data_IF_499034973808
#
_entry.id   IF_499034973808
#
_cell.length_a   1.000
_cell.length_b   1.000
_cell.length_c   1.000
_cell.angle_alpha   90.00
_cell.angle_beta   90.00
_cell.angle_gamma   90.00
#
_symmetry.space_group_name_H-M   'P 1'
#
loop_
_entity.id
_entity.type
_entity.pdbx_description
1 polymer ?
#
# COMPACT_ATOMS: atom_id res chain seq x y z
N UNK A 1 -30.96 -17.59 -2.76
CA UNK A 1 -30.41 -15.99 -1.97
C UNK A 1 -28.78 -15.99 -2.59
N UNK A 2 -28.07 -15.35 -2.48
CA UNK A 2 -26.62 -15.05 -2.62
C UNK A 2 -25.96 -15.97 -1.74
N UNK A 3 -26.88 -15.98 -0.61
CA UNK A 3 -25.59 -17.06 0.00
C UNK A 3 -25.66 -18.19 -0.33
N UNK A 4 -27.15 -18.99 -0.80
CA UNK A 4 -27.28 -20.61 -1.39
C UNK A 4 -26.21 -20.22 -2.45
N UNK A 5 -26.11 -19.26 -3.77
CA UNK A 5 -25.02 -19.10 -4.96
C UNK A 5 -24.09 -19.31 -4.49
N UNK A 6 -23.49 -18.73 -3.21
CA UNK A 6 -22.16 -18.71 -2.92
C UNK A 6 -21.38 -19.96 -2.70
N UNK A 7 -22.19 -20.67 -1.42
CA UNK A 7 -22.25 -22.21 -1.35
C UNK A 7 -22.07 -23.37 -2.15
N UNK A 8 -22.58 -22.88 -3.49
CA UNK A 8 -22.86 -24.04 -4.65
C UNK A 8 -22.12 -23.00 -5.64
N UNK A 9 -20.76 -22.37 -5.28
CA UNK A 9 -19.88 -21.63 -6.41
C UNK A 9 -20.80 -20.98 -7.36
N UNK A 10 -22.06 -21.16 -7.57
CA UNK A 10 -22.38 -20.10 -8.37
C UNK A 10 -22.54 -18.33 -8.45
N UNK A 11 -21.94 -17.83 -9.16
CA UNK A 11 -21.25 -16.24 -9.17
C UNK A 11 -21.89 -15.43 -10.31
N UNK A 12 -22.80 -16.32 -10.99
CA UNK A 12 -23.42 -15.60 -12.10
C UNK A 12 -24.43 -14.33 -10.98
N UNK A 13 -24.79 -13.85 -9.93
CA UNK A 13 -25.53 -12.75 -9.58
C UNK A 13 -24.24 -11.53 -9.32
N UNK A 14 -23.31 -11.66 -9.14
CA UNK A 14 -22.05 -11.32 -8.88
C UNK A 14 -21.64 -10.47 -9.94
N UNK A 15 -21.83 -11.18 -11.25
CA UNK A 15 -21.24 -11.17 -12.50
C UNK A 15 -22.13 -9.82 -13.30
N UNK A 16 -23.49 -10.34 -12.63
CA UNK A 16 -24.72 -9.85 -13.42
C UNK A 16 -24.94 -7.95 -12.48
N UNK A 17 -24.63 -8.48 -11.06
CA UNK A 17 -24.30 -6.73 -10.77
C UNK A 17 -23.48 -6.33 -11.07
N UNK A 18 -22.05 -6.51 -11.13
CA UNK A 18 -21.25 -6.13 -11.77
C UNK A 18 -21.73 -5.34 -13.56
N UNK A 19 -21.87 -5.88 -14.35
CA UNK A 19 -22.59 -5.95 -15.47
C UNK A 19 -23.50 -4.59 -15.64
N UNK A 20 -24.58 -4.57 -14.85
CA UNK A 20 -25.37 -3.51 -14.23
C UNK A 20 -24.60 -2.22 -14.04
N UNK A 21 -23.81 -2.22 -13.25
CA UNK A 21 -22.63 -1.21 -12.92
C UNK A 21 -22.17 -0.73 -13.74
N UNK A 22 -21.43 -1.22 -14.67
CA UNK A 22 -20.68 -1.23 -16.23
C UNK A 22 -21.62 -0.54 -17.23
N UNK A 23 -22.64 -0.61 -16.80
CA UNK A 23 -23.72 -0.08 -18.40
C UNK A 23 -24.07 1.78 -17.35
N UNK A 24 -24.59 1.05 -16.21
CA UNK A 24 -24.71 2.91 -15.64
C UNK A 24 -23.74 3.52 -15.65
N UNK A 25 -22.26 2.59 -15.05
CA UNK A 25 -21.03 3.97 -15.27
C UNK A 25 -20.92 4.48 -16.88
N UNK A 26 -21.39 3.63 -17.65
CA UNK A 26 -21.04 4.46 -19.29
C UNK A 26 -21.95 5.77 -19.50
N UNK A 27 -23.69 4.77 -19.21
CA UNK A 27 -24.27 5.55 -19.41
C UNK A 27 -24.22 7.27 -18.32
N UNK A 28 -23.81 7.06 -17.33
CA UNK A 28 -23.61 8.24 -16.28
C UNK A 28 -22.44 8.76 -16.90
N UNK A 29 -21.14 8.24 -17.84
CA UNK A 29 -20.12 8.93 -17.89
C UNK A 29 -20.40 9.81 -19.26
N UNK A 30 -21.35 9.60 -20.00
CA UNK A 30 -21.62 10.26 -21.21
C UNK A 30 -22.71 11.12 -20.57
N UNK A 31 -23.79 11.22 -19.47
CA UNK A 31 -23.95 12.19 -19.23
C UNK A 31 -23.74 13.47 -18.21
N UNK A 32 -22.34 13.10 -17.50
CA UNK A 32 -21.72 13.70 -16.73
C UNK A 32 -20.39 15.22 -18.16
N UNK A 33 -20.69 14.01 -19.39
CA UNK A 33 -19.65 14.94 -20.40
C UNK A 33 -21.10 15.75 -20.80
N UNK A 34 -21.99 15.48 -20.93
CA UNK A 34 -23.24 16.67 -21.27
C UNK A 34 -23.41 17.87 -20.56
N UNK A 35 -23.25 17.22 -19.31
CA UNK A 35 -22.96 18.37 -17.61
C UNK A 35 -21.93 19.47 -17.59
N UNK A 36 -20.64 18.49 -18.62
CA UNK A 36 -19.46 19.62 -18.25
C UNK A 36 -19.92 20.34 -19.47
N UNK A 37 -20.07 20.00 -20.59
CA UNK A 37 -20.24 21.19 -21.62
C UNK A 37 -21.11 22.06 -21.32
N UNK A 38 -22.56 21.58 -21.09
CA UNK A 38 -23.27 23.09 -20.45
C UNK A 38 -23.28 24.04 -19.63
N UNK A 39 -21.94 23.82 -18.36
CA UNK A 39 -21.53 24.33 -17.96
C UNK A 39 -22.26 25.14 -16.42
N UNK A 40 -21.47 25.27 -15.70
CA UNK A 40 -22.17 25.77 -13.88
C UNK A 40 -22.33 27.32 -13.41
N UNK A 41 -23.29 27.38 -13.12
CA UNK A 41 -23.43 28.67 -12.51
C UNK A 41 -22.56 28.80 -10.99
N UNK A 42 -22.22 29.63 -10.98
CA UNK A 42 -21.65 30.00 -9.43
C UNK A 42 -21.83 30.81 -8.52
N UNK A 43 -22.70 31.73 -9.39
CA UNK A 43 -23.35 32.46 -8.72
C UNK A 43 -25.35 32.25 -7.60
N UNK A 44 -25.21 31.17 -7.79
CA UNK A 44 -26.30 30.80 -6.96
C UNK A 44 -25.80 29.70 -6.02
N UNK A 45 -27.21 30.17 -4.90
CA UNK A 45 -27.17 29.63 -3.22
C UNK A 45 -27.81 28.03 -3.14
N UNK A 46 -26.68 27.33 -3.32
CA UNK A 46 -26.90 25.89 -3.26
C UNK A 46 -25.84 25.08 -2.35
N UNK A 47 -26.79 23.77 -1.44
CA UNK A 47 -25.44 22.74 -0.82
C UNK A 47 -25.26 21.45 -1.57
N UNK A 48 -23.85 20.88 -1.53
CA UNK A 48 -24.04 19.15 -1.28
C UNK A 48 -23.95 18.82 -0.25
N UNK A 49 -24.89 17.93 -0.41
CA UNK A 49 -24.12 16.67 1.06
C UNK A 49 -23.04 16.02 0.52
N UNK A 50 -21.99 15.70 0.63
CA UNK A 50 -21.20 15.25 0.07
C UNK A 50 -20.44 13.76 0.62
N UNK A 51 -21.32 13.67 1.90
CA UNK A 51 -21.56 12.27 2.70
C UNK A 51 -22.78 11.54 2.36
N UNK A 52 -22.72 10.62 1.48
CA UNK A 52 -23.88 10.10 1.10
C UNK A 52 -24.05 8.17 1.46
N UNK A 53 -23.29 7.79 2.41
CA UNK A 53 -23.10 6.54 2.50
C UNK A 53 -24.63 5.91 3.07
N UNK A 54 -25.08 7.05 3.67
CA UNK A 54 -27.12 6.59 4.45
C UNK A 54 -27.68 7.38 3.00
N UNK A 55 -27.79 7.44 2.29
CA UNK A 55 -28.39 8.68 1.22
C UNK A 55 -29.41 7.58 0.65
N UNK A 56 -30.71 7.86 0.24
CA UNK A 56 -31.53 7.21 -0.83
C UNK A 56 -30.83 6.86 -1.71
N UNK A 57 -30.86 5.80 -3.03
CA UNK A 57 -30.90 5.35 -4.07
C UNK A 57 -31.84 6.55 -4.72
N UNK A 58 -31.03 7.73 -5.95
CA UNK A 58 -32.10 8.68 -6.69
C UNK A 58 -33.59 7.13 -6.91
N UNK A 59 -34.58 7.73 -7.29
CA UNK A 59 -35.53 7.46 -7.69
C UNK A 59 -35.71 7.52 -9.20
N UNK A 60 -35.46 8.58 -9.70
CA UNK A 60 -35.43 8.95 -11.12
C UNK A 60 -34.23 9.49 -11.71
N UNK A 61 -33.98 9.28 -13.66
CA UNK A 61 -33.14 9.90 -13.95
C UNK A 61 -32.67 11.42 -13.94
N UNK A 62 -33.66 12.06 -13.55
CA UNK A 62 -33.83 13.75 -13.39
C UNK A 62 -32.92 13.92 -11.66
N UNK A 63 -33.48 12.83 -11.10
CA UNK A 63 -32.72 13.32 -9.14
C UNK A 63 -31.55 12.72 -9.56
N UNK A 64 -31.22 11.66 -10.27
CA UNK A 64 -29.32 11.33 -10.31
C UNK A 64 -29.16 12.23 -11.10
N UNK A 65 -29.54 12.82 -11.79
CA UNK A 65 -28.57 13.98 -13.07
C UNK A 65 -28.80 15.12 -12.03
N UNK A 66 -29.29 16.06 -11.00
CA UNK A 66 -29.07 16.78 -10.49
C UNK A 66 -28.75 16.17 -9.26
N UNK A 67 -28.42 15.22 -8.70
CA UNK A 67 -26.76 14.69 -7.51
C UNK A 67 -25.60 15.34 -8.16
N UNK A 68 -25.73 14.61 -9.72
CA UNK A 68 -24.20 14.75 -10.58
C UNK A 68 -24.17 15.95 -10.73
N UNK A 69 -25.16 16.90 -10.94
CA UNK A 69 -24.59 18.24 -11.22
C UNK A 69 -24.43 18.78 -10.29
N UNK A 70 -24.60 18.52 -9.16
CA UNK A 70 -24.20 19.34 -8.06
C UNK A 70 -22.62 18.24 -7.75
N UNK A 71 -22.49 17.61 -7.77
CA UNK A 71 -21.17 17.59 -7.71
C UNK A 71 -20.45 17.56 -8.50
N UNK A 72 -20.31 17.59 -9.57
CA UNK A 72 -19.43 18.31 -10.90
C UNK A 72 -19.53 19.42 -10.55
N UNK A 73 -20.41 20.15 -10.07
CA UNK A 73 -20.50 21.97 -9.57
C UNK A 73 -19.50 21.91 -8.79
N UNK A 74 -19.57 21.10 -7.31
CA UNK A 74 -18.20 21.42 -6.31
C UNK A 74 -17.23 21.08 -7.27
N UNK A 75 -16.71 19.97 -7.94
CA UNK A 75 -15.88 19.35 -8.24
C UNK A 75 -14.85 20.41 -9.03
N UNK A 76 -15.44 21.17 -9.90
CA UNK A 76 -15.38 22.37 -10.59
C UNK A 76 -14.99 23.52 -10.07
N UNK A 77 -15.85 24.25 -8.95
CA UNK A 77 -15.50 24.83 -7.73
C UNK A 77 -14.51 24.90 -7.63
N UNK A 78 -13.63 23.55 -7.05
CA UNK A 78 -12.57 22.72 -6.22
C UNK A 78 -11.22 23.38 -7.00
N UNK A 79 -11.31 22.88 -8.27
CA UNK A 79 -10.29 23.41 -9.04
C UNK A 79 -10.24 24.38 -9.33
N UNK A 80 -11.29 25.69 -9.89
CA UNK A 80 -11.18 26.85 -10.10
C UNK A 80 -10.44 27.94 -8.18
N UNK A 81 -11.22 27.47 -7.22
CA UNK A 81 -10.43 27.81 -5.67
C UNK A 81 -8.98 27.74 -5.82
N UNK A 82 -8.21 26.46 -6.63
CA UNK A 82 -7.19 26.18 -6.60
C UNK A 82 -6.61 26.96 -8.04
N UNK A 83 -6.94 27.58 -7.97
CA UNK A 83 -6.60 29.02 -9.49
C UNK A 83 -6.26 28.25 -11.05
N UNK A 84 -6.80 26.89 -10.87
CA UNK A 84 -7.39 26.77 -12.70
C UNK A 84 -8.26 27.92 -13.47
N UNK A 85 -8.47 28.21 -14.49
CA UNK A 85 -9.82 28.85 -14.79
C UNK A 85 -11.15 27.67 -15.55
N UNK A 86 -11.74 27.96 -15.60
CA UNK A 86 -12.83 26.80 -16.06
C UNK A 86 -12.84 26.20 -17.25
N UNK A 87 -12.14 26.42 -18.54
CA UNK A 87 -11.56 25.77 -19.38
C UNK A 87 -10.86 24.80 -19.02
N UNK A 88 -9.64 24.69 -18.59
CA UNK A 88 -9.13 23.90 -18.24
C UNK A 88 -9.05 23.09 -16.97
N UNK A 89 -10.25 23.19 -16.28
CA UNK A 89 -10.76 22.96 -15.09
C UNK A 89 -11.90 21.63 -15.62
N UNK A 90 -12.92 22.13 -16.72
CA UNK A 90 -13.40 21.25 -17.54
C UNK A 90 -12.92 19.71 -18.14
N UNK A 91 -11.84 20.77 -18.69
CA UNK A 91 -10.99 19.16 -19.33
C UNK A 91 -10.54 18.24 -18.48
N UNK A 92 -10.27 18.81 -17.81
CA UNK A 92 -9.47 17.72 -16.30
C UNK A 92 -10.82 17.15 -16.12
N UNK A 93 -11.58 17.44 -15.63
CA UNK A 93 -12.95 16.56 -15.16
C UNK A 93 -13.27 15.46 -16.28
N UNK A 94 -13.34 16.37 -17.84
CA UNK A 94 -13.62 15.25 -18.60
C UNK A 94 -12.95 13.95 -18.86
N UNK A 95 -11.61 14.22 -18.93
CA UNK A 95 -10.25 13.00 -19.11
C UNK A 95 -10.26 12.24 -17.55
N UNK A 96 -10.97 12.56 -16.65
CA UNK A 96 -10.58 12.31 -15.03
C UNK A 96 -12.15 11.04 -15.24
N UNK A 97 -13.29 11.58 -15.40
CA UNK A 97 -14.25 10.68 -15.75
C UNK A 97 -13.80 9.51 -16.76
N UNK A 98 -13.33 10.43 -18.10
CA UNK A 98 -13.10 9.01 -18.98
C UNK A 98 -11.95 8.20 -18.97
N UNK A 99 -10.96 8.32 -18.09
CA UNK A 99 -10.34 7.28 -17.23
C UNK A 99 -10.80 6.41 -16.62
N UNK A 100 -11.18 6.60 -15.96
CA UNK A 100 -12.63 6.51 -15.00
C UNK A 100 -13.79 5.07 -15.11
N UNK A 101 -13.79 5.51 -16.56
CA UNK A 101 -14.66 4.72 -17.49
C UNK A 101 -13.94 3.24 -18.20
N UNK A 102 -12.94 4.03 -18.82
CA UNK A 102 -11.60 3.07 -19.31
C UNK A 102 -11.25 1.81 -18.19
N UNK A 103 -10.80 2.59 -16.88
CA UNK A 103 -10.79 1.71 -16.16
C UNK A 103 -11.42 0.53 -15.28
N UNK A 104 -12.63 1.40 -15.53
CA UNK A 104 -13.88 0.16 -14.81
C UNK A 104 -13.61 -0.85 -16.15
N UNK A 105 -13.69 -0.76 -17.43
CA UNK A 105 -14.46 -1.58 -18.74
C UNK A 105 -13.38 -2.32 -19.18
N UNK A 106 -12.21 -2.08 -18.42
CA UNK A 106 -10.63 -3.00 -18.51
C UNK A 106 -11.00 -4.17 -17.06
N UNK A 107 -11.84 -4.15 -16.47
CA UNK A 107 -11.91 -4.89 -15.51
C UNK A 107 -11.98 -6.92 -16.27
N UNK A 108 -10.86 -7.44 -15.21
CA UNK A 108 -10.93 -8.74 -15.76
C UNK A 108 -11.78 -9.31 -14.66
N UNK A 109 -12.24 -10.89 -15.00
CA UNK A 109 -13.04 -11.59 -14.10
C UNK A 109 -12.17 -11.93 -12.98
N UNK A 110 -10.97 -11.80 -12.20
CA UNK A 110 -10.05 -11.78 -11.23
C UNK A 110 -10.80 -10.54 -10.29
N UNK A 111 -11.17 -9.55 -10.99
CA UNK A 111 -11.13 -7.78 -10.01
C UNK A 111 -12.37 -8.06 -9.83
N UNK A 112 -13.14 -8.69 -10.59
CA UNK A 112 -15.19 -9.00 -10.18
C UNK A 112 -15.24 -9.84 -8.68
N UNK A 113 -14.36 -10.96 -9.40
CA UNK A 113 -14.42 -12.34 -7.77
C UNK A 113 -14.04 -11.48 -6.68
N UNK A 114 -12.59 -10.63 -7.08
CA UNK A 114 -12.21 -10.35 -6.10
C UNK A 114 -13.15 -9.34 -5.11
N UNK A 115 -13.90 -8.25 -5.84
CA UNK A 115 -14.44 -7.43 -5.26
C UNK A 115 -15.67 -8.00 -5.10
N UNK A 116 -16.61 -8.77 -5.45
CA UNK A 116 -17.63 -9.42 -4.48
C UNK A 116 -16.95 -10.67 -3.36
N UNK A 117 -15.86 -11.50 -3.14
CA UNK A 117 -15.32 -12.13 -2.39
C UNK A 117 -14.90 -11.24 -1.19
N UNK A 118 -14.63 -9.75 -1.57
CA UNK A 118 -14.33 -9.01 -0.02
C UNK A 118 -15.65 -8.21 0.20
N UNK A 119 -16.54 -8.36 -0.63
CA UNK A 119 -18.30 -8.03 -0.04
C UNK A 119 -18.47 -8.67 1.26
N UNK A 120 -18.30 -10.34 0.52
CA UNK A 120 -19.12 -11.57 1.79
C UNK A 120 -18.09 -11.08 3.09
N UNK A 121 -16.39 -11.46 2.70
CA UNK A 121 -15.73 -10.96 3.98
C UNK A 121 -15.56 -10.32 4.78
N UNK A 122 -15.95 -8.83 3.96
CA UNK A 122 -16.37 -7.76 4.88
C UNK A 122 -17.42 -7.93 5.71
N UNK A 123 -18.58 -8.33 5.81
CA UNK A 123 -19.79 -8.61 6.12
C UNK A 123 -19.62 -9.76 7.23
N UNK A 124 -18.70 -10.40 7.56
CA UNK A 124 -18.62 -10.94 9.25
C UNK A 124 -17.75 -10.28 9.56
N UNK A 125 -16.66 -9.76 9.49
CA UNK A 125 -15.44 -8.48 9.92
C UNK A 125 -14.67 -7.36 9.25
N UNK A 126 -14.36 -6.68 9.67
CA UNK A 126 -13.94 -5.83 8.70
C UNK A 126 -11.66 -5.87 9.14
N UNK A 127 -11.55 -7.47 8.92
CA UNK A 127 -10.28 -7.36 8.86
C UNK A 127 -9.73 -9.01 7.85
N UNK A 128 -11.05 -10.01 7.65
CA UNK A 128 -10.90 -10.70 6.87
C UNK A 128 -11.56 -10.54 5.30
N UNK A 129 -10.55 -10.75 4.36
CA UNK A 129 -10.08 -10.32 3.22
C UNK A 129 -10.05 -11.26 1.85
N UNK A 130 -10.32 -11.44 0.70
CA UNK A 130 -9.91 -12.41 -0.34
C UNK A 130 -9.11 -11.39 -1.17
N UNK A 131 -7.69 -12.20 -1.46
CA UNK A 131 -6.65 -11.59 -1.87
C UNK A 131 -6.33 -12.88 -3.49
N UNK A 132 -6.44 -11.53 -4.65
CA UNK A 132 -5.94 -12.30 -6.15
C UNK A 132 -4.73 -12.89 -5.90
N UNK A 133 -4.31 -13.37 -6.98
CA UNK A 133 -2.87 -13.66 -6.60
C UNK A 133 -2.13 -12.29 -7.07
N UNK A 134 -2.22 -11.33 -7.74
CA UNK A 134 -1.59 -10.31 -7.35
C UNK A 134 -1.80 -9.63 -6.50
N UNK A 135 -2.61 -10.01 -5.48
CA UNK A 135 -2.65 -9.07 -4.44
C UNK A 135 -1.82 -10.18 -3.35
N UNK A 136 -2.10 -10.98 -3.28
CA UNK A 136 -1.02 -12.08 -2.73
C UNK A 136 0.32 -11.78 -2.65
N UNK A 137 0.76 -12.04 -4.10
CA UNK A 137 2.30 -11.71 -4.04
C UNK A 137 2.62 -10.22 -3.82
N UNK A 138 1.51 -9.03 -3.53
CA UNK A 138 1.93 -7.58 -3.41
C UNK A 138 2.02 -7.33 -2.03
N UNK A 139 1.18 -8.12 -1.07
CA UNK A 139 1.40 -8.67 0.25
C UNK A 139 2.58 -9.28 0.69
N UNK A 140 2.68 -10.80 -0.08
CA UNK A 140 3.86 -10.99 0.32
C UNK A 140 5.59 -10.07 0.32
N UNK A 141 5.43 -9.40 -1.36
CA UNK A 141 6.88 -8.35 -1.22
C UNK A 141 7.05 -7.35 0.02
N UNK A 142 5.57 -6.85 0.68
CA UNK A 142 5.46 -6.00 1.52
C UNK A 142 5.94 -6.75 2.80
N UNK A 143 6.03 -8.13 3.01
CA UNK A 143 6.05 -8.91 4.19
C UNK A 143 7.60 -9.50 3.89
N UNK A 144 7.99 -9.50 3.18
CA UNK A 144 9.65 -9.89 2.63
C UNK A 144 10.58 -8.83 2.72
N UNK A 145 10.06 -7.89 2.27
CA UNK A 145 10.44 -6.10 1.81
C UNK A 145 11.45 -6.71 0.80
N UNK A 146 11.31 -7.42 -0.19
CA UNK A 146 12.09 -8.11 -1.08
C UNK A 146 10.88 -7.82 -2.44
N UNK A 147 11.40 -7.97 -3.49
CA UNK A 147 11.03 -8.29 -5.31
C UNK A 147 11.87 -8.81 -5.84
N UNK A 148 11.31 -9.65 -6.66
CA UNK A 148 12.28 -9.56 -8.05
C UNK A 148 11.77 -9.35 -9.50
N UNK A 149 11.98 -8.54 -9.78
CA UNK A 149 12.15 -7.42 -10.81
C UNK A 149 13.61 -6.38 -11.17
N UNK A 150 12.86 -5.34 -12.06
CA UNK A 150 14.40 -4.42 -12.68
C UNK A 150 14.38 -2.90 -11.57
N UNK A 151 13.44 -2.99 -10.15
CA UNK A 151 13.66 -1.95 -9.32
C UNK A 151 12.77 -1.01 -10.25
N UNK A 152 11.98 -1.08 -10.72
CA UNK A 152 10.97 0.43 -10.59
C UNK A 152 9.80 0.94 -10.74
N UNK A 153 9.41 2.55 -9.53
CA UNK A 153 8.62 2.44 -9.05
C UNK A 153 7.24 3.23 -10.48
N UNK A 154 6.49 2.61 -10.49
CA UNK A 154 5.61 3.09 -12.19
C UNK A 154 4.32 3.69 -11.30
N UNK A 155 3.97 4.31 -12.50
CA UNK A 155 2.45 4.93 -12.19
C UNK A 155 2.03 5.23 -13.95
N UNK A 156 0.95 5.17 -13.83
CA UNK A 156 -0.07 5.68 -15.36
C UNK A 156 -0.19 6.62 -15.23
N UNK A 157 0.25 7.63 -16.27
CA UNK A 157 0.17 9.08 -16.54
C UNK A 157 -0.43 9.29 -17.84
N UNK A 158 -1.87 9.98 -18.27
CA UNK A 158 -2.48 9.88 -19.64
C UNK A 158 -1.81 9.03 -20.87
N UNK A 159 -2.53 7.46 -19.82
CA UNK A 159 -2.21 6.10 -20.18
C UNK A 159 -1.08 5.60 -20.96
N UNK A 160 0.29 6.20 -20.48
CA UNK A 160 1.45 5.75 -20.43
C UNK A 160 1.79 5.24 -18.87
N UNK A 161 2.64 3.92 -19.49
CA UNK A 161 3.57 4.22 -17.47
C UNK A 161 4.18 4.56 -17.98
N UNK A 162 4.63 5.69 -16.83
CA UNK A 162 5.81 6.56 -16.61
C UNK A 162 6.84 5.49 -14.97
N UNK A 163 7.86 5.88 -15.37
CA UNK A 163 8.73 5.82 -14.27
C UNK A 163 8.71 7.02 -13.36
N UNK A 164 8.35 6.84 -12.15
CA UNK A 164 8.44 7.78 -10.85
C UNK A 164 9.41 7.88 -10.31
N UNK A 165 9.96 6.36 -10.20
CA UNK A 165 11.60 6.39 -9.45
C UNK A 165 11.94 5.27 -9.55
N UNK A 166 13.48 5.12 -9.28
CA UNK A 166 14.66 3.64 -9.18
C UNK A 166 14.58 3.70 -7.61
N UNK A 167 14.39 2.01 -7.85
CA UNK A 167 14.98 1.67 -6.91
C UNK A 167 16.79 1.23 -6.71
N UNK A 168 17.04 2.29 -5.47
CA UNK A 168 18.51 2.13 -5.09
C UNK A 168 18.97 0.94 -5.47
N UNK A 169 20.23 0.50 -6.10
CA UNK A 169 20.92 -0.32 -6.04
C UNK A 169 19.94 -1.91 -7.16
N UNK A 170 18.85 -1.48 -7.58
CA UNK A 170 18.30 -2.32 -8.45
C UNK A 170 19.05 -2.46 -9.58
N UNK A 171 18.29 -3.15 -10.87
CA UNK A 171 18.89 -3.40 -11.89
C UNK A 171 18.86 -2.04 -12.93
N UNK A 172 17.58 -1.35 -13.06
CA UNK A 172 17.17 0.08 -13.63
C UNK A 172 18.05 0.72 -13.35
N UNK A 173 18.05 1.07 -12.17
CA UNK A 173 18.80 2.42 -11.20
C UNK A 173 20.39 1.38 -11.85
N UNK A 174 21.10 0.33 -11.37
CA UNK A 174 22.45 0.18 -12.08
C UNK A 174 22.43 0.41 -13.14
N UNK A 175 21.89 0.30 -14.11
CA UNK A 175 22.02 0.54 -15.95
C UNK A 175 22.38 1.88 -16.46
N UNK A 176 21.71 2.89 -15.31
CA UNK A 176 21.57 4.21 -15.54
C UNK A 176 21.06 4.50 -17.26
N UNK A 177 20.25 3.65 -17.73
CA UNK A 177 19.54 3.44 -19.06
C UNK A 177 18.25 4.20 -18.90
N UNK A 178 17.48 3.62 -17.59
CA UNK A 178 16.50 4.13 -17.37
C UNK A 178 16.74 5.56 -16.18
N UNK A 179 15.57 6.54 -16.35
CA UNK A 179 15.42 7.65 -15.63
C UNK A 179 14.01 7.83 -15.56
N UNK A 180 13.97 8.71 -14.55
CA UNK A 180 12.63 9.23 -13.69
C UNK A 180 11.69 10.08 -14.58
N UNK A 181 10.34 10.13 -14.55
CA UNK A 181 9.40 10.21 -16.24
C UNK A 181 9.43 9.90 -16.98
N UNK A 182 10.61 8.69 -17.79
CA UNK A 182 10.67 7.88 -19.15
C UNK A 182 9.34 7.45 -19.03
N UNK A 183 8.52 6.86 -20.35
CA UNK A 183 7.98 6.43 -20.41
C UNK A 183 8.26 4.63 -21.18
N UNK A 184 7.69 3.53 -20.41
CA UNK A 184 7.38 2.64 -21.01
C UNK A 184 5.99 2.08 -21.77
N UNK A 185 6.43 1.96 -23.26
CA UNK A 185 5.80 1.63 -24.33
C UNK A 185 6.02 0.08 -24.92
N UNK A 186 6.45 -0.92 -24.42
CA UNK A 186 6.69 -1.94 -25.13
C UNK A 186 7.56 -2.94 -24.11
N UNK A 187 7.45 -4.40 -23.95
CA UNK A 187 7.55 -4.89 -22.99
C UNK A 187 8.07 -5.82 -23.53
N UNK A 188 9.32 -7.07 -23.53
CA UNK A 188 9.36 -8.48 -24.57
C UNK A 188 10.18 -9.02 -23.35
N UNK A 189 9.74 -10.76 -23.33
CA UNK A 189 10.28 -11.38 -22.43
C UNK A 189 11.85 -11.74 -22.90
N UNK A 190 12.97 -11.81 -22.32
CA UNK A 190 14.04 -12.64 -22.49
C UNK A 190 15.13 -11.60 -23.33
N UNK A 191 15.63 -12.28 -24.38
CA UNK A 191 16.74 -11.84 -25.37
C UNK A 191 16.09 -11.93 -26.83
N UNK A 192 14.60 -12.96 -27.18
CA UNK A 192 14.49 -13.12 -28.24
C UNK A 192 12.73 -13.02 -28.30
N UNK A 193 12.56 -12.71 -27.03
CA UNK A 193 10.53 -12.91 -27.19
C UNK A 193 10.06 -11.85 -27.76
N UNK A 194 9.07 -11.92 -28.74
CA UNK A 194 8.00 -10.65 -29.14
C UNK A 194 7.96 -9.47 -27.99
N UNK A 195 8.20 -8.40 -28.87
CA UNK A 195 7.73 -7.22 -28.46
C UNK A 195 6.06 -7.21 -28.11
N UNK A 196 5.70 -6.75 -26.62
CA UNK A 196 4.54 -6.31 -27.06
C UNK A 196 3.97 -5.16 -26.84
N UNK A 197 3.35 -4.27 -27.36
CA UNK A 197 2.66 -2.83 -27.06
C UNK A 197 1.71 -2.87 -25.68
N UNK A 198 2.61 -1.85 -25.09
CA UNK A 198 1.83 -1.85 -23.87
C UNK A 198 0.97 -0.38 -22.93
N UNK A 199 0.87 -0.06 -24.73
CA UNK A 199 0.45 1.43 -24.40
C UNK A 199 -1.10 1.26 -24.21
N UNK A 200 -2.27 2.14 -23.46
CA UNK A 200 -3.19 1.78 -23.33
C UNK A 200 -3.39 0.29 -22.12
N UNK A 201 -2.51 -0.06 -21.73
CA UNK A 201 -2.35 -1.30 -20.83
C UNK A 201 -2.77 -1.13 -18.85
N UNK A 202 -3.50 -1.74 -18.42
CA UNK A 202 -3.74 -1.35 -16.83
C UNK A 202 -2.18 -1.50 -16.45
N UNK A 203 -1.86 -0.64 -15.54
CA UNK A 203 -0.42 -0.83 -15.07
C UNK A 203 -0.33 -2.09 -14.56
N UNK A 204 -1.21 -2.60 -13.77
CA UNK A 204 -0.88 -4.05 -13.09
C UNK A 204 -0.34 -5.19 -13.90
N UNK A 205 -0.68 -5.03 -15.31
CA UNK A 205 -0.76 -5.71 -16.43
C UNK A 205 0.80 -5.75 -16.82
N UNK A 206 0.87 -4.26 -16.95
CA UNK A 206 2.21 -4.31 -17.43
C UNK A 206 3.60 -4.13 -16.39
N UNK A 207 3.23 -3.96 -15.43
CA UNK A 207 3.85 -4.73 -14.01
C UNK A 207 3.85 -6.01 -13.31
N UNK A 208 3.50 -6.85 -14.18
CA UNK A 208 3.30 -8.39 -14.34
C UNK A 208 4.81 -8.50 -15.09
N UNK A 209 4.19 -7.85 -16.62
CA UNK A 209 5.51 -8.77 -17.76
C UNK A 209 6.84 -7.62 -17.26
N UNK A 210 7.04 -6.98 -16.19
CA UNK A 210 7.92 -6.19 -16.02
C UNK A 210 8.59 -6.96 -15.03
N UNK A 211 7.86 -8.08 -13.89
CA UNK A 211 8.46 -8.50 -12.94
C UNK A 211 8.39 -9.81 -13.10
N UNK A 212 9.51 -10.71 -13.07
CA UNK A 212 9.99 -11.58 -13.28
C UNK A 212 10.91 -12.76 -12.78
N UNK A 213 11.47 -13.95 -12.56
CA UNK A 213 12.08 -14.64 -11.90
C UNK A 213 13.16 -13.87 -12.30
N UNK A 214 14.12 -14.11 -10.89
CA UNK A 214 15.83 -13.73 -11.18
C UNK A 214 16.48 -14.53 -11.90
N UNK A 215 17.43 -13.90 -12.31
CA UNK A 215 18.38 -13.68 -13.56
C UNK A 215 17.53 -13.66 -15.31
N UNK A 216 16.55 -13.91 -15.02
CA UNK A 216 15.82 -13.85 -16.59
C UNK A 216 16.08 -12.13 -16.97
N UNK A 217 15.76 -12.27 -18.26
CA UNK A 217 15.91 -11.36 -19.10
C UNK A 217 14.20 -10.17 -18.98
N UNK A 218 14.16 -8.92 -19.09
CA UNK A 218 13.23 -8.27 -19.72
C UNK A 218 13.96 -7.00 -20.96
N UNK A 219 13.16 -6.83 -21.81
CA UNK A 219 13.69 -5.55 -22.80
C UNK A 219 12.49 -4.69 -22.38
N UNK A 220 12.55 -3.23 -22.64
CA UNK A 220 12.05 -2.46 -22.55
C UNK A 220 11.70 -1.62 -23.41
N UNK A 221 11.03 -1.13 -24.34
CA UNK A 221 10.56 0.23 -25.14
C UNK A 221 11.12 1.24 -24.30
N UNK A 222 11.36 2.52 -24.74
CA UNK A 222 11.26 3.56 -23.40
C UNK A 222 11.06 4.57 -24.41
N UNK A 223 10.12 5.60 -23.72
CA UNK A 223 10.16 6.66 -24.83
C UNK A 223 10.87 8.22 -23.26
N UNK A 224 12.22 8.53 -24.19
CA UNK A 224 12.12 9.51 -22.70
C UNK A 224 11.17 10.74 -22.21
N UNK A 225 11.21 11.08 -20.90
CA UNK A 225 10.12 11.69 -20.36
C UNK A 225 10.36 12.79 -20.87
N UNK A 226 11.50 13.52 -21.13
CA UNK A 226 11.65 15.34 -21.46
C UNK A 226 11.35 15.54 -23.02
N UNK A 227 11.12 14.56 -24.09
CA UNK A 227 11.28 14.28 -25.30
C UNK A 227 9.61 14.42 -25.73
N UNK A 228 9.67 15.33 -26.73
CA UNK A 228 8.04 15.65 -27.19
C UNK A 228 7.36 13.89 -28.22
N UNK A 229 6.20 13.77 -28.55
CA UNK A 229 5.60 12.88 -29.62
C UNK A 229 6.59 12.08 -30.66
N UNK A 230 7.72 13.06 -30.56
CA UNK A 230 8.91 12.72 -31.97
C UNK A 230 10.08 12.00 -31.44
N UNK A 231 9.84 11.79 -29.91
CA UNK A 231 11.18 11.27 -29.28
C UNK A 231 11.10 9.76 -30.07
N UNK A 232 12.87 9.24 -29.90
CA UNK A 232 13.26 7.95 -30.65
C UNK A 232 12.89 6.87 -29.35
N UNK A 233 12.29 6.06 -30.00
CA UNK A 233 12.60 4.73 -28.67
C UNK A 233 13.72 4.06 -28.78
N UNK A 234 13.85 4.29 -27.30
CA UNK A 234 15.07 3.93 -26.52
C UNK A 234 14.62 2.49 -26.14
N UNK A 235 15.63 1.33 -26.86
CA UNK A 235 15.78 -0.12 -26.14
C UNK A 235 16.47 -0.52 -24.85
N UNK A 236 15.95 -0.98 -24.22
CA UNK A 236 16.46 -1.03 -22.64
C UNK A 236 16.59 -2.03 -22.42
N UNK A 237 17.73 -3.32 -22.47
CA UNK A 237 17.80 -5.05 -22.06
C UNK A 237 18.47 -4.64 -20.27
N UNK A 238 17.54 -5.19 -19.71
CA UNK A 238 17.75 -5.52 -18.17
C UNK A 238 17.57 -6.88 -17.56
N UNK A 239 18.61 -7.44 -16.54
CA UNK A 239 18.63 -8.53 -15.92
C UNK A 239 18.03 -8.29 -14.95
N UNK A 240 16.65 -9.39 -14.81
CA UNK A 240 16.41 -9.01 -13.55
C UNK A 240 16.78 -9.34 -12.27
N UNK A 241 16.81 -8.66 -11.29
CA UNK A 241 17.57 -9.12 -9.61
C UNK A 241 16.39 -9.31 -8.24
N UNK A 242 16.90 -9.91 -7.43
CA UNK A 242 16.35 -9.06 -6.34
C UNK A 242 16.52 -8.38 -5.18
N UNK A 243 15.42 -7.18 -5.53
CA UNK A 243 15.57 -5.60 -4.86
C UNK A 243 14.76 -5.68 -3.53
N UNK A 244 15.83 -5.26 -2.74
CA UNK A 244 15.65 -5.27 -1.15
C UNK A 244 14.85 -3.52 -0.99
N UNK A 245 13.65 -3.36 -0.47
CA UNK A 245 12.63 -2.24 0.03
C UNK A 245 13.39 -1.53 1.38
N UNK A 246 14.92 -1.61 1.35
CA UNK A 246 15.32 -0.59 2.18
C UNK A 246 15.05 0.27 3.03
N UNK A 247 14.28 1.11 1.87
CA UNK A 247 13.51 2.22 2.38
C UNK A 247 12.36 1.93 3.70
N UNK A 248 12.09 0.69 3.39
CA UNK A 248 10.31 0.34 4.60
C UNK A 248 10.75 -0.29 5.54
N UNK A 249 12.41 -0.86 5.61
CA UNK A 249 12.78 -1.28 6.50
C UNK A 249 13.28 -0.44 8.12
N UNK A 250 13.34 -0.87 9.20
CA UNK A 250 13.71 -0.19 10.38
C UNK A 250 15.16 0.07 10.41
N UNK A 251 14.50 1.47 10.63
CA UNK A 251 16.24 2.57 11.04
C UNK A 251 16.31 3.13 12.23
N UNK A 252 17.95 2.90 12.61
CA UNK A 252 18.33 3.95 13.59
C UNK A 252 18.79 5.31 13.14
N UNK A 253 18.07 6.31 14.57
CA UNK A 253 19.31 7.13 14.30
C UNK A 253 19.41 7.98 15.45
N UNK A 254 20.20 8.89 16.15
CA UNK A 254 20.95 9.30 17.63
C UNK A 254 20.43 10.67 17.60
N UNK A 255 19.91 11.29 18.49
CA UNK A 255 19.62 12.90 18.47
C UNK A 255 20.14 12.90 19.81
N UNK A 256 20.63 13.94 20.02
CA UNK A 256 20.79 14.83 21.65
C UNK A 256 20.43 15.70 22.10
N UNK A 257 19.62 15.53 22.96
CA UNK A 257 19.04 16.75 23.78
C UNK A 257 19.62 16.77 24.94
N UNK A 258 19.02 18.24 25.55
CA UNK A 258 19.73 18.36 26.94
C UNK A 258 18.57 18.17 28.06
N UNK A 259 19.19 17.50 28.94
CA UNK A 259 18.31 17.14 29.90
C UNK A 259 17.81 18.61 30.61
N UNK A 260 16.80 17.55 31.48
CA UNK A 260 16.34 19.26 32.83
C UNK A 260 17.66 19.54 33.42
N UNK A 261 18.55 19.08 33.65
CA UNK A 261 20.01 18.76 35.16
C UNK A 261 21.00 19.90 33.61
N UNK A 262 20.73 19.61 32.51
CA UNK A 262 21.48 20.79 31.77
C UNK A 262 22.28 19.66 30.98
N UNK A 263 22.65 18.42 31.32
CA UNK A 263 23.37 17.13 30.48
C UNK A 263 22.85 16.61 29.46
N UNK A 264 24.02 16.69 28.47
CA UNK A 264 23.24 16.31 27.14
C UNK A 264 23.22 14.89 27.26
N UNK A 265 21.96 14.28 26.43
CA UNK A 265 21.47 12.80 26.45
C UNK A 265 21.24 12.50 25.32
N UNK A 266 22.00 11.55 24.33
CA UNK A 266 21.75 11.07 22.93
C UNK A 266 20.68 9.86 23.42
N UNK A 267 19.77 10.36 23.00
CA UNK A 267 18.64 9.18 22.84
C UNK A 267 18.72 8.18 21.27
N UNK A 268 18.84 7.11 21.33
CA UNK A 268 18.91 6.65 19.92
C UNK A 268 17.51 5.99 19.65
N UNK A 269 16.70 6.33 18.22
CA UNK A 269 15.37 6.24 17.92
C UNK A 269 15.71 5.13 17.08
N UNK A 270 14.79 4.06 17.19
CA UNK A 270 14.32 2.77 16.14
C UNK A 270 13.33 3.29 15.70
N UNK A 271 13.08 3.69 14.34
CA UNK A 271 11.75 3.76 13.63
C UNK A 271 11.02 2.15 13.00
N UNK A 272 9.98 1.83 13.44
CA UNK A 272 9.85 0.26 12.74
C UNK A 272 8.32 0.59 11.82
N UNK A 273 8.86 0.82 10.68
CA UNK A 273 7.41 1.13 9.83
C UNK A 273 6.58 0.17 9.92
N UNK A 274 6.77 -1.51 9.76
CA UNK A 274 5.88 -2.30 10.01
C UNK A 274 6.52 -3.66 10.69
N UNK A 275 5.88 -4.40 11.27
CA UNK A 275 6.33 -5.81 11.46
C UNK A 275 6.44 -6.77 9.83
N UNK A 276 7.21 -6.27 9.42
CA UNK A 276 7.85 -7.53 8.16
C UNK A 276 8.96 -8.60 8.74
N UNK A 277 8.33 -10.01 7.81
CA UNK A 277 9.04 -11.25 8.18
C UNK A 277 8.61 -11.77 6.80
N UNK A 278 10.03 -12.41 6.33
CA UNK A 278 9.95 -13.18 4.98
C UNK A 278 9.31 -15.02 5.16
N UNK A 279 8.69 -14.76 5.30
CA UNK A 279 7.49 -16.21 5.91
C UNK A 279 7.97 -17.64 5.10
N UNK A 280 8.02 -17.16 3.68
CA UNK A 280 8.87 -18.52 2.61
C UNK A 280 10.26 -18.92 3.47
N UNK A 281 11.29 -17.89 3.37
CA UNK A 281 12.42 -18.09 3.76
C UNK A 281 12.43 -18.54 5.08
N UNK A 282 11.67 -18.13 6.02
CA UNK A 282 11.58 -18.51 7.59
C UNK A 282 10.91 -20.26 7.84
N UNK A 283 9.93 -20.48 6.67
CA UNK A 283 9.35 -21.96 6.97
C UNK A 283 10.79 -23.11 5.99
N UNK A 284 11.46 -22.15 5.23
CA UNK A 284 12.17 -22.71 4.47
C UNK A 284 13.74 -23.52 5.43
N UNK A 285 13.67 -22.63 6.48
CA UNK A 285 14.74 -22.66 7.65
C UNK A 285 16.23 -21.76 6.76
N UNK A 286 15.91 -20.83 6.71
CA UNK A 286 17.11 -20.26 6.21
C UNK A 286 17.86 -19.42 6.99
N UNK A 287 18.61 -18.70 7.73
CA UNK A 287 18.65 -18.29 8.89
C UNK A 287 18.93 -16.86 8.80
N UNK A 288 19.28 -16.57 7.52
CA UNK A 288 19.75 -14.57 7.61
C UNK A 288 18.10 -13.97 6.63
N UNK A 289 17.29 -14.73 6.94
CA UNK A 289 15.99 -13.99 6.11
C UNK A 289 15.93 -12.69 6.78
N UNK A 290 15.33 -11.66 5.90
CA UNK A 290 15.31 -10.30 6.42
C UNK A 290 13.61 -10.57 7.33
N UNK A 291 13.79 -9.85 8.62
CA UNK A 291 12.98 -9.67 9.44
C UNK A 291 12.98 -8.27 10.81
N UNK A 292 12.10 -8.17 10.89
CA UNK A 292 11.76 -6.97 11.99
C UNK A 292 12.90 -6.99 13.17
N UNK A 293 12.73 -8.12 13.79
CA UNK A 293 13.65 -8.45 15.17
C UNK A 293 15.13 -8.34 14.79
N UNK A 294 14.85 -9.05 13.78
CA UNK A 294 16.95 -9.51 13.28
C UNK A 294 17.31 -7.76 12.60
N UNK A 295 16.56 -6.98 12.15
CA UNK A 295 17.04 -5.85 11.90
C UNK A 295 17.24 -4.80 13.03
N UNK A 296 15.94 -5.26 14.34
CA UNK A 296 16.11 -4.20 14.98
C UNK A 296 17.29 -4.60 16.00
N UNK A 297 17.53 -6.38 15.75
CA UNK A 297 19.02 -6.63 16.83
C UNK A 297 19.88 -6.08 16.18
N UNK A 298 20.13 -5.96 14.70
CA UNK A 298 21.59 -5.46 14.56
C UNK A 298 22.02 -3.87 14.73
N UNK A 299 20.69 -3.01 14.58
CA UNK A 299 20.37 -1.84 15.45
C UNK A 299 20.84 -1.44 16.73
N UNK A 300 20.25 -2.19 17.53
CA UNK A 300 20.76 -2.48 18.59
C UNK A 300 22.06 -2.33 18.83
N UNK A 301 22.78 -3.57 18.42
CA UNK A 301 24.06 -3.82 18.28
C UNK A 301 25.09 -2.83 18.03
N UNK A 302 24.29 -1.76 16.84
CA UNK A 302 24.70 -0.26 16.50
C UNK A 302 25.01 0.45 17.24
N UNK A 303 23.92 1.00 17.80
CA UNK A 303 23.54 1.91 19.68
C UNK A 303 24.06 1.27 20.42
N UNK A 304 24.75 0.56 20.62
CA UNK A 304 25.52 -0.20 22.05
C UNK A 304 26.48 1.00 22.25
N UNK A 305 26.51 1.44 23.50
CA UNK A 305 26.95 2.39 24.38
C UNK A 305 27.17 3.70 24.05
N UNK A 306 26.25 4.05 22.84
CA UNK A 306 26.39 5.15 22.46
C UNK A 306 25.11 6.40 22.27
N UNK A 307 24.08 5.52 23.53
CA UNK A 307 23.24 5.57 23.61
C UNK A 307 23.08 5.74 24.85
N UNK A 308 22.06 7.24 25.94
CA UNK A 308 21.85 7.45 27.07
C UNK A 308 20.23 6.39 27.27
N UNK A 309 19.29 6.55 25.98
CA UNK A 309 17.76 5.83 25.90
C UNK A 309 17.84 5.26 24.83
N UNK A 310 16.57 5.00 24.48
CA UNK A 310 16.15 4.12 23.16
C UNK A 310 14.67 4.39 23.71
N UNK A 311 14.42 5.21 22.08
CA UNK A 311 12.80 4.89 21.88
C UNK A 311 12.64 4.36 19.99
N UNK A 312 11.73 3.24 20.72
CA UNK A 312 11.01 2.81 19.22
C UNK A 312 9.77 3.32 18.50
N UNK A 313 9.94 3.86 17.76
CA UNK A 313 8.80 4.68 17.03
C UNK A 313 8.07 3.58 15.96
N UNK A 314 7.12 3.83 16.92
CA UNK A 314 5.82 2.78 16.15
C UNK A 314 4.74 3.75 15.35
N UNK A 315 4.67 4.97 15.23
CA UNK A 315 3.88 5.42 14.94
C UNK A 315 3.76 5.30 13.31
N UNK A 316 2.08 5.59 12.57
CA UNK A 316 2.06 4.59 11.68
C UNK A 316 2.00 3.43 11.29
N UNK A 317 2.23 2.26 12.31
CA UNK A 317 3.00 1.59 11.86
C UNK A 317 1.56 0.27 12.13
N UNK A 318 0.78 0.12 11.16
CA UNK A 318 -0.45 -0.80 11.38
C UNK A 318 -0.25 -2.60 11.46
N UNK A 319 0.95 -2.82 12.03
CA UNK A 319 1.42 -3.63 12.42
C UNK A 319 1.98 -4.79 11.70
N UNK A 320 1.78 -6.09 11.45
CA UNK A 320 2.21 -7.19 10.50
C UNK A 320 2.34 -8.61 11.42
N UNK A 321 3.24 -9.37 11.32
CA UNK A 321 3.85 -10.69 11.82
C UNK A 321 3.82 -10.55 13.10
N UNK A 322 2.65 -11.33 13.77
CA UNK A 322 2.30 -11.72 14.89
C UNK A 322 4.04 -11.76 15.97
N UNK A 323 4.10 -13.21 15.12
CA UNK A 323 5.85 -13.75 15.74
C UNK A 323 6.81 -12.62 15.85
N UNK A 324 6.57 -11.71 14.73
CA UNK A 324 7.71 -10.66 14.62
C UNK A 324 7.22 -9.44 15.85
N UNK A 325 6.37 -9.43 16.34
CA UNK A 325 5.55 -8.75 17.98
C UNK A 325 6.24 -9.08 18.76
N UNK A 326 6.53 -10.94 18.82
CA UNK A 326 6.55 -11.17 20.07
C UNK A 326 7.75 -11.57 20.18
N UNK A 327 8.81 -11.73 19.32
CA UNK A 327 10.57 -11.88 19.12
C UNK A 327 10.75 -10.46 18.79
N UNK A 328 10.43 -9.57 18.86
CA UNK A 328 11.02 -8.42 19.30
C UNK A 328 10.81 -7.69 20.60
N UNK A 329 10.18 -8.11 20.87
CA UNK A 329 9.38 -7.81 22.91
C UNK A 329 10.68 -8.72 23.20
N UNK A 330 10.90 -9.73 23.04
CA UNK A 330 12.42 -10.78 23.58
C UNK A 330 13.00 -9.91 23.50
N UNK A 331 13.42 -9.11 22.80
CA UNK A 331 14.81 -8.10 22.81
C UNK A 331 15.05 -7.41 23.86
N UNK A 332 13.78 -6.65 24.93
CA UNK A 332 13.63 -5.82 25.58
C UNK A 332 13.09 -6.64 26.83
N UNK A 333 12.30 -7.62 27.03
CA UNK A 333 11.87 -8.21 28.28
C UNK A 333 12.67 -9.61 29.12
N UNK A 334 12.91 -10.22 28.14
CA UNK A 334 13.92 -11.88 28.08
C UNK A 334 12.89 -12.54 27.74
N UNK A 335 12.67 -13.43 28.66
CA UNK A 335 11.84 -14.50 29.30
C UNK A 335 10.37 -14.07 30.00
N UNK A 336 9.58 -14.37 29.30
CA UNK A 336 7.89 -14.43 29.68
C UNK A 336 6.89 -14.77 28.47
N UNK A 337 5.57 -14.29 29.11
CA UNK A 337 3.98 -14.48 28.47
C UNK A 337 4.28 -12.93 27.22
N UNK A 338 4.10 -12.94 26.35
CA UNK A 338 4.17 -11.69 25.20
C UNK A 338 2.38 -11.27 25.24
N UNK A 339 1.77 -12.19 24.81
CA UNK A 339 0.40 -12.28 24.27
C UNK A 339 -0.02 -13.29 24.87
N UNK A 340 -1.69 -13.21 24.45
CA UNK A 340 -2.56 -14.78 24.70
C UNK A 340 -3.49 -14.52 23.47
N UNK A 341 -3.31 -15.72 22.85
CA UNK A 341 -4.29 -15.62 21.57
C UNK A 341 -5.03 -16.93 22.36
N UNK A 342 -6.91 -16.59 21.41
CA UNK A 342 -7.43 -17.01 21.97
C UNK A 342 -8.52 -17.71 20.47
N UNK A 343 -8.60 -18.82 20.10
CA UNK A 343 -8.88 -19.19 18.66
C UNK A 343 -10.76 -19.43 18.52
N UNK A 344 -10.93 -19.65 17.51
CA UNK A 344 -12.61 -19.94 17.36
C UNK A 344 -13.41 -21.34 18.48
N UNK A 345 -12.41 -22.51 18.65
CA UNK A 345 -12.39 -23.21 19.59
C UNK A 345 -12.81 -23.19 21.05
N UNK A 346 -12.05 -21.73 21.13
CA UNK A 346 -12.24 -21.26 22.96
C UNK A 346 -10.65 -21.90 22.85
N UNK A 347 -9.95 -22.45 22.83
CA UNK A 347 -8.48 -22.57 23.31
C UNK A 347 -7.76 -21.24 23.20
N UNK A 348 -7.26 -21.34 24.76
CA UNK A 348 -5.87 -19.93 24.88
C UNK A 348 -4.36 -20.94 24.33
N UNK A 349 -3.82 -20.20 23.45
CA UNK A 349 -2.36 -20.17 23.36
C UNK A 349 -1.15 -18.99 24.04
N UNK A 350 -0.60 -19.02 24.48
CA UNK A 350 0.40 -18.05 24.86
C UNK A 350 1.63 -18.15 24.75
N UNK A 351 1.52 -17.02 23.65
CA UNK A 351 2.95 -16.73 22.77
C UNK A 351 4.35 -16.10 23.73
N UNK A 352 5.13 -16.26 23.70
CA UNK A 352 6.53 -16.02 24.24
C UNK A 352 7.70 -16.37 23.52
N UNK A 353 8.49 -15.30 23.08
CA UNK A 353 9.68 -15.91 22.73
C UNK A 353 11.12 -16.61 23.55
N UNK A 354 11.07 -17.49 21.86
CA UNK A 354 11.77 -19.18 22.46
C UNK A 354 13.05 -18.64 22.87
N UNK A 355 13.93 -17.27 22.33
CA UNK A 355 15.19 -17.07 22.47
C UNK A 355 15.41 -16.84 24.04
N UNK A 356 14.66 -15.93 24.37
CA UNK A 356 14.67 -15.57 26.11
C UNK A 356 16.16 -14.56 26.45
N UNK A 357 16.83 -13.95 25.02
CA UNK A 357 17.99 -13.06 25.39
C UNK A 357 17.62 -11.44 25.33
N UNK A 358 17.53 -11.34 26.25
CA UNK A 358 16.97 -9.70 26.54
C UNK A 358 18.26 -8.99 25.85
N UNK A 359 18.67 -8.51 24.75
CA UNK A 359 19.36 -7.41 24.13
C UNK A 359 19.67 -6.10 25.17
N UNK A 360 18.62 -5.16 24.96
CA UNK A 360 19.01 -3.86 25.78
C UNK A 360 17.95 -3.56 26.66
N UNK A 361 18.62 -3.21 28.32
CA UNK A 361 18.33 -3.10 29.41
C UNK A 361 17.96 -1.63 30.11
N UNK A 362 18.61 -0.74 28.93
CA UNK A 362 18.51 0.44 29.59
C UNK A 362 17.28 1.30 29.16
N UNK A 363 16.77 2.57 29.84
CA UNK A 363 15.69 3.44 29.60
C UNK A 363 15.05 3.10 28.34
N UNK A 364 13.80 2.70 27.80
CA UNK A 364 13.00 2.61 26.55
C UNK A 364 11.79 3.34 26.80
N UNK A 365 11.21 4.12 25.59
CA UNK A 365 10.22 4.47 25.20
C UNK A 365 9.57 4.06 24.16
N UNK A 366 8.48 3.83 23.92
CA UNK A 366 7.71 3.20 22.89
C UNK A 366 6.53 4.46 22.43
N UNK A 367 6.56 5.34 21.59
CA UNK A 367 6.19 6.12 20.77
C UNK A 367 4.76 5.73 19.85
N UNK A 368 3.74 5.55 19.99
CA UNK A 368 2.33 5.65 19.31
C UNK A 368 1.66 6.34 18.81
N UNK A 369 0.61 6.23 17.93
CA UNK A 369 -0.34 7.14 17.32
C UNK A 369 -1.65 6.16 16.94
N UNK A 370 -2.67 6.88 16.61
CA UNK A 370 -4.19 6.43 16.28
C UNK A 370 -4.00 5.54 14.89
N UNK A 371 -3.12 5.38 14.38
CA UNK A 371 -2.33 4.51 13.33
C UNK A 371 -1.71 3.25 14.15
N UNK A 372 -1.19 3.19 14.54
CA UNK A 372 -0.39 2.17 15.48
C UNK A 372 -1.73 0.73 15.73
N UNK A 373 -1.36 0.22 15.15
CA UNK A 373 -2.45 -1.09 15.19
C UNK A 373 -1.61 -2.87 15.79
N UNK A 374 -2.78 -3.78 16.14
CA UNK A 374 -1.91 -4.69 16.11
C UNK A 374 -0.87 -5.53 16.61
N UNK A 375 0.23 -6.22 15.99
CA UNK A 375 1.55 -6.59 16.13
C UNK A 375 1.80 -5.29 16.87
N UNK A 376 1.89 -3.62 16.72
CA UNK A 376 2.18 -2.57 17.33
C UNK A 376 1.84 -2.65 18.40
N UNK A 377 0.79 -2.88 19.31
CA UNK A 377 -0.10 -2.57 20.04
C UNK A 377 0.36 -3.79 21.49
N UNK A 378 0.35 -5.11 20.70
CA UNK A 378 0.86 -6.32 21.52
C UNK A 378 2.25 -5.61 21.81
N UNK A 379 3.43 -4.95 21.32
CA UNK A 379 4.99 -4.92 21.86
C UNK A 379 4.65 -3.71 22.57
N UNK A 380 3.72 -2.96 22.34
CA UNK A 380 3.57 -1.39 23.32
C UNK A 380 2.67 -2.02 24.75
N UNK A 381 1.70 -2.49 24.72
CA UNK A 381 1.19 -3.09 25.70
C UNK A 381 2.07 -4.18 26.21
N UNK A 382 2.72 -5.24 26.23
CA UNK A 382 3.80 -5.86 26.54
C UNK A 382 4.74 -5.27 27.00
N UNK A 383 5.34 -3.75 26.66
CA UNK A 383 6.35 -3.24 27.29
C UNK A 383 5.29 -2.44 28.93
N UNK A 384 4.42 -1.85 28.27
CA UNK A 384 3.93 -0.96 29.64
C UNK A 384 3.21 -2.31 30.47
N UNK A 385 2.72 -3.28 30.50
CA UNK A 385 2.38 -4.54 31.51
C UNK A 385 3.72 -4.57 32.21
N UNK A 386 4.88 -4.98 31.62
CA UNK A 386 6.13 -5.47 32.15
C UNK A 386 6.89 -4.08 33.12
N UNK A 387 5.92 -3.41 33.00
CA UNK A 387 7.00 -1.79 33.20
C UNK A 387 8.48 -1.51 32.75
N UNK A 388 8.47 -2.24 31.58
CA UNK A 388 9.83 -2.02 30.90
C UNK A 388 10.19 -0.50 30.40
N UNK A 389 8.83 -0.20 30.07
CA UNK A 389 9.16 0.91 29.61
C UNK A 389 8.23 2.03 29.31
N UNK A 390 8.00 3.17 28.99
CA UNK A 390 6.77 4.02 29.32
C UNK A 390 6.34 4.26 28.03
N UNK A 391 4.80 4.23 27.37
CA UNK A 391 4.41 4.24 25.99
C UNK A 391 3.77 5.82 26.04
N UNK A 392 3.97 6.55 24.87
CA UNK A 392 4.03 7.95 24.93
C UNK A 392 3.16 8.13 23.32
N UNK A 393 2.34 8.91 23.33
CA UNK A 393 1.31 9.31 22.32
C UNK A 393 0.00 9.52 22.55
N UNK A 394 -0.39 9.01 21.11
CA UNK A 394 -2.32 9.29 21.52
C UNK A 394 -2.68 7.92 21.44
N UNK A 395 -4.22 7.26 22.10
CA UNK A 395 -5.18 6.36 21.63
C UNK A 395 -4.23 5.31 20.50
N UNK A 396 -3.86 4.19 20.40
CA UNK A 396 -3.78 3.47 19.57
C UNK A 396 -5.06 2.79 18.84
N UNK A 397 -5.21 2.35 17.47
CA UNK A 397 -6.34 1.93 16.83
C UNK A 397 -7.50 0.88 17.36
N UNK A 398 -6.52 0.20 18.19
CA UNK A 398 -7.71 -1.06 18.89
C UNK A 398 -7.94 -2.30 18.12
N UNK A 399 -6.79 -2.52 17.52
CA UNK A 399 -7.40 -4.16 16.60
C UNK A 399 -6.15 -5.35 17.43
N UNK A 400 -7.50 -5.83 18.40
CA UNK A 400 -7.28 -7.23 18.86
C UNK A 400 -7.90 -8.32 18.54
N UNK A 401 -7.81 -8.57 16.89
CA UNK A 401 -8.20 -10.11 16.07
C UNK A 401 -7.30 -10.17 15.25
#
# INVERSE_FOLDING_TARGET
TLDDALKKGDLHPAYDIFNVYLRRLTERTARIQSLLERGFRFDVDESLNVDRKDAPWAASLAELDEIWRKRLKHEMLTLILSGKDQAAARELLSKRYDNRLRQAQQSSSDDVFQLYMNAVAQAFDPHTAYFSPRNTENFNIQMRLSLEGIGCVLRMEDEQVTVVELVAGGPADLSQQIKAADKIVGVAQGDKGPWVDVVGWRLDDVVERIRGQRGTVVRLKVLPGKAGVTAAEKTVRLVRDTIKLEKQAAKSEIKTIRGPDGRELRIGIITVPAFYSDFEAARRGVEDYRSTTRDVRRLLKELDGKIDGLVLDLRENGGGSLQEAVDLTGLFIGDGPVVQVRNASGRVEVEQDSEGNRLYSGPLAVLVDHASASASEIFAGAIQDYGRGIVIGDPTFGKGT
#
